data_IF_665795329007
#
_entry.id   IF_665795329007
#
_cell.length_a   1.000
_cell.length_b   1.000
_cell.length_c   1.000
_cell.angle_alpha   90.00
_cell.angle_beta   90.00
_cell.angle_gamma   90.00
#
_symmetry.space_group_name_H-M   'P 1'
#
loop_
_entity.id
_entity.type
_entity.pdbx_description
1 polymer ?
#
# COMPACT_ATOMS: atom_id res chain seq x y z
N UNK A 1 2.19 -14.29 27.99
CA UNK A 1 1.01 -13.72 28.95
C UNK A 1 1.39 -13.65 30.05
N UNK A 2 2.00 -14.95 30.80
CA UNK A 2 2.23 -15.20 32.30
C UNK A 2 3.56 -14.03 32.65
N UNK A 3 4.56 -13.29 31.53
CA UNK A 3 5.71 -12.40 32.21
C UNK A 3 4.75 -11.25 32.43
N UNK A 4 3.89 -10.95 31.70
CA UNK A 4 3.58 -9.66 31.34
C UNK A 4 2.62 -9.79 32.85
N UNK A 5 1.95 -10.43 33.61
CA UNK A 5 1.15 -10.47 34.77
C UNK A 5 1.97 -10.62 35.34
N UNK A 6 2.96 -11.03 36.03
CA UNK A 6 4.21 -11.37 37.00
C UNK A 6 4.79 -9.60 37.04
N UNK A 7 4.88 -8.93 35.85
CA UNK A 7 5.64 -7.68 36.00
C UNK A 7 4.64 -6.82 36.10
N UNK A 8 3.52 -6.62 35.81
CA UNK A 8 2.43 -5.13 35.91
C UNK A 8 1.99 -5.55 37.43
N UNK A 9 1.38 -4.03 37.89
CA UNK A 9 0.66 -4.02 38.90
C UNK A 9 -0.46 -4.13 38.78
N UNK A 10 -1.33 -4.09 40.29
CA UNK A 10 -3.25 -4.69 40.13
C UNK A 10 -3.49 -3.12 40.08
N UNK A 11 -2.59 -1.86 39.65
CA UNK A 11 -3.17 -0.49 39.24
C UNK A 11 -3.62 -0.86 37.46
N UNK A 12 -2.88 -2.11 36.65
CA UNK A 12 -3.08 -1.87 35.45
C UNK A 12 -3.96 -2.35 35.10
N UNK A 13 -4.62 -1.95 33.82
CA UNK A 13 -5.73 -2.65 33.17
C UNK A 13 -5.29 -3.38 31.73
N UNK A 14 -5.40 -4.36 31.44
CA UNK A 14 -4.96 -5.37 30.49
C UNK A 14 -6.39 -5.32 29.63
N UNK A 15 -5.76 -4.47 28.54
CA UNK A 15 -7.05 -5.15 26.99
C UNK A 15 -6.05 -6.06 25.96
N UNK A 16 -6.89 -7.01 26.00
CA UNK A 16 -6.19 -8.23 25.35
C UNK A 16 -6.60 -8.49 23.92
N UNK A 17 -5.89 -8.40 23.04
CA UNK A 17 -6.62 -8.80 21.49
C UNK A 17 -6.63 -10.25 21.17
N UNK A 18 -7.86 -10.85 21.50
CA UNK A 18 -8.25 -12.34 21.51
C UNK A 18 -8.49 -12.83 19.56
N UNK A 19 -9.65 -13.35 20.18
CA UNK A 19 -9.57 -14.30 18.29
C UNK A 19 -11.20 -14.80 18.49
N UNK A 20 -11.81 -14.53 17.89
CA UNK A 20 -13.03 -15.44 17.07
C UNK A 20 -12.68 -16.84 16.80
N UNK A 21 -11.31 -16.70 16.20
CA UNK A 21 -10.78 -18.34 15.89
C UNK A 21 -11.15 -19.48 16.87
N UNK A 22 -11.07 -18.79 18.09
CA UNK A 22 -11.20 -20.41 19.34
C UNK A 22 -12.42 -20.97 18.95
N UNK A 23 -13.41 -20.39 18.53
CA UNK A 23 -14.62 -21.48 18.00
C UNK A 23 -14.34 -21.95 16.30
N UNK A 24 -13.62 -22.32 15.87
CA UNK A 24 -13.35 -22.92 14.60
C UNK A 24 -13.75 -24.35 14.46
N UNK A 25 -13.66 -24.76 15.54
CA UNK A 25 -13.94 -26.44 16.43
C UNK A 25 -15.34 -26.86 16.19
N UNK A 26 -15.92 -25.84 15.92
CA UNK A 26 -17.65 -26.34 16.08
C UNK A 26 -18.49 -27.19 14.58
N UNK A 27 -18.66 -28.37 14.61
CA UNK A 27 -19.26 -29.27 14.15
C UNK A 27 -20.69 -28.86 13.32
N UNK A 28 -20.93 -27.95 13.86
CA UNK A 28 -22.10 -27.05 12.74
C UNK A 28 -22.03 -25.76 12.78
N UNK A 29 -22.67 -24.91 11.91
CA UNK A 29 -22.99 -23.75 12.13
C UNK A 29 -23.53 -23.06 12.81
N UNK A 30 -22.81 -22.28 13.42
CA UNK A 30 -23.68 -21.67 14.53
C UNK A 30 -23.93 -19.86 14.58
N UNK A 31 -24.77 -19.37 14.68
CA UNK A 31 -25.32 -17.77 14.48
C UNK A 31 -25.10 -17.13 15.80
N UNK A 32 -24.70 -16.39 15.74
CA UNK A 32 -25.22 -15.35 17.06
C UNK A 32 -24.10 -15.39 18.65
N UNK A 33 -23.23 -16.27 18.40
CA UNK A 33 -22.11 -16.48 19.59
C UNK A 33 -21.90 -15.67 20.21
N UNK A 34 -22.27 -16.14 21.56
CA UNK A 34 -22.53 -15.12 22.74
C UNK A 34 -20.68 -15.39 23.77
N UNK A 35 -20.18 -14.35 24.27
CA UNK A 35 -19.09 -14.34 24.82
C UNK A 35 -19.07 -15.35 25.62
N UNK A 36 -20.12 -16.34 26.35
CA UNK A 36 -20.15 -17.38 26.92
C UNK A 36 -20.42 -18.95 26.64
N UNK A 37 -19.98 -18.33 25.37
CA UNK A 37 -20.14 -20.37 24.99
C UNK A 37 -18.82 -20.59 24.77
N UNK A 38 -18.68 -21.66 25.03
CA UNK A 38 -17.61 -23.05 24.90
C UNK A 38 -16.59 -23.04 23.97
N UNK A 39 -15.16 -22.49 24.01
CA UNK A 39 -14.64 -22.11 22.66
C UNK A 39 -14.15 -23.56 22.42
N UNK A 40 -13.89 -23.85 21.23
CA UNK A 40 -13.33 -25.17 20.41
C UNK A 40 -12.54 -25.00 19.74
N UNK A 41 -11.08 -24.53 20.25
CA UNK A 41 -9.94 -24.15 18.98
C UNK A 41 -9.01 -25.35 18.87
N UNK A 42 -8.79 -25.41 17.92
CA UNK A 42 -7.91 -26.59 17.10
C UNK A 42 -6.69 -26.30 16.60
N UNK A 43 -6.18 -24.87 15.96
CA UNK A 43 -4.79 -24.11 15.49
C UNK A 43 -4.56 -24.37 16.86
N UNK A 44 -3.05 -24.29 16.54
CA UNK A 44 -1.85 -24.20 17.84
C UNK A 44 -2.28 -21.96 18.07
N UNK A 45 -2.52 -21.34 16.96
CA UNK A 45 -2.68 -19.96 16.96
C UNK A 45 -4.39 -20.16 17.78
N UNK A 46 -5.38 -20.67 17.56
CA UNK A 46 -6.35 -20.44 18.50
C UNK A 46 -6.11 -21.10 19.88
N UNK A 47 -5.59 -22.04 19.92
CA UNK A 47 -5.29 -22.74 21.71
C UNK A 47 -4.39 -21.99 22.31
N UNK A 48 -3.26 -21.28 21.34
CA UNK A 48 -2.49 -20.19 22.60
C UNK A 48 -3.30 -19.25 22.96
N UNK A 49 -4.17 -18.42 22.09
CA UNK A 49 -5.22 -17.32 22.34
C UNK A 49 -6.16 -17.58 23.75
N UNK A 50 -6.88 -18.51 23.45
CA UNK A 50 -7.82 -19.20 24.58
C UNK A 50 -6.97 -19.87 26.15
N UNK A 51 -5.95 -20.12 25.78
CA UNK A 51 -5.41 -20.45 27.06
C UNK A 51 -4.55 -19.12 27.60
N UNK A 52 -4.62 -17.91 26.70
CA UNK A 52 -3.90 -16.83 27.22
C UNK A 52 -5.03 -16.16 27.80
N UNK A 53 -6.43 -16.34 27.61
CA UNK A 53 -7.85 -15.49 28.35
C UNK A 53 -7.86 -16.56 29.34
N UNK A 54 -7.85 -17.83 29.35
CA UNK A 54 -7.71 -18.17 30.66
C UNK A 54 -7.16 -17.88 31.67
N UNK A 55 -5.62 -17.94 31.29
CA UNK A 55 -4.41 -17.23 32.63
C UNK A 55 -4.60 -15.89 32.77
N UNK A 56 -5.28 -14.96 31.62
CA UNK A 56 -5.87 -13.41 32.33
C UNK A 56 -7.19 -13.62 33.18
N UNK A 57 -8.40 -14.90 32.99
CA UNK A 57 -9.02 -15.11 33.93
C UNK A 57 -9.02 -14.85 35.34
N UNK A 58 -7.96 -16.43 35.54
CA UNK A 58 -7.23 -17.10 37.01
C UNK A 58 -5.88 -15.60 37.14
N UNK A 59 -5.75 -14.62 36.91
CA UNK A 59 -4.89 -13.68 37.00
C UNK A 59 -5.16 -12.39 38.11
N UNK A 60 -6.22 -12.68 38.59
CA UNK A 60 -6.53 -11.65 39.62
C UNK A 60 -6.91 -10.13 39.42
N UNK A 61 -5.81 -9.62 37.97
CA UNK A 61 -5.38 -8.33 37.23
C UNK A 61 -7.16 -8.02 36.70
N UNK A 62 -6.95 -6.90 36.64
CA UNK A 62 -7.80 -6.34 35.89
C UNK A 62 -7.86 -6.43 34.54
N UNK A 63 -8.87 -6.64 33.61
CA UNK A 63 -8.44 -7.11 31.81
C UNK A 63 -10.11 -7.11 31.20
N UNK A 64 -9.51 -6.46 30.06
CA UNK A 64 -10.81 -6.25 29.15
C UNK A 64 -10.09 -7.49 28.14
N UNK A 65 -11.20 -8.71 27.44
CA UNK A 65 -10.85 -9.37 26.50
C UNK A 65 -11.74 -9.23 24.98
N UNK A 66 -10.96 -8.86 24.18
CA UNK A 66 -11.63 -8.28 22.42
C UNK A 66 -11.68 -9.54 21.78
N UNK A 67 -12.31 -10.38 21.49
CA UNK A 67 -12.42 -11.83 20.56
C UNK A 67 -12.86 -11.09 19.52
N UNK A 68 -11.60 -10.32 18.33
CA UNK A 68 -11.72 -9.67 17.40
C UNK A 68 -12.65 -10.80 16.46
N UNK A 69 -13.30 -10.64 15.25
CA UNK A 69 -13.83 -10.93 14.04
C UNK A 69 -12.40 -11.15 12.98
N UNK A 70 -12.66 -11.62 11.72
CA UNK A 70 -11.70 -10.85 11.18
C UNK A 70 -11.66 -9.72 10.37
N UNK A 71 -9.98 -9.49 11.14
CA UNK A 71 -10.03 -7.38 11.13
C UNK A 71 -9.39 -7.17 9.62
N UNK A 72 -10.26 -6.36 9.15
CA UNK A 72 -10.01 -5.83 7.58
C UNK A 72 -9.76 -4.72 7.12
N UNK A 73 -8.77 -4.14 6.73
CA UNK A 73 -8.22 -2.86 6.39
C UNK A 73 -7.49 -2.33 5.37
N UNK A 74 -7.01 -1.41 5.51
CA UNK A 74 -5.61 -0.88 4.68
C UNK A 74 -4.37 -0.55 5.41
N UNK A 75 -3.20 -0.79 4.96
CA UNK A 75 -1.86 -0.32 5.59
C UNK A 75 -0.99 -0.89 4.42
N UNK A 76 -0.33 0.58 4.28
CA UNK A 76 1.07 0.53 3.78
C UNK A 76 2.12 -0.80 3.65
N UNK A 77 2.47 -1.22 5.09
CA UNK A 77 3.32 -2.09 5.90
C UNK A 77 3.12 -2.83 6.41
N UNK A 78 1.56 -3.05 6.88
CA UNK A 78 1.37 -4.62 7.47
C UNK A 78 -0.10 -4.99 7.52
N UNK A 79 -0.67 -4.42 6.19
CA UNK A 79 -1.81 -5.00 5.63
C UNK A 79 -1.51 -6.59 5.75
N UNK A 80 -2.57 -7.70 6.85
CA UNK A 80 -2.21 -8.87 6.44
C UNK A 80 -3.22 -9.43 5.29
N UNK A 81 -3.07 -9.79 4.10
CA UNK A 81 -2.97 -10.16 2.80
C UNK A 81 -4.49 -10.63 2.96
N UNK A 82 -4.03 -12.45 3.49
CA UNK A 82 -4.81 -13.30 3.92
C UNK A 82 -6.03 -12.94 4.29
N UNK A 83 -6.36 -12.26 5.38
CA UNK A 83 -7.95 -11.95 5.22
C UNK A 83 -8.46 -11.47 4.13
N UNK A 84 -9.68 -12.16 4.25
CA UNK A 84 -10.74 -12.31 3.02
C UNK A 84 -11.10 -11.18 2.50
N UNK A 85 -11.49 -9.95 2.91
CA UNK A 85 -12.09 -8.71 2.36
C UNK A 85 -10.90 -8.03 2.20
N UNK A 86 -9.20 -8.12 2.20
CA UNK A 86 -8.16 -7.47 2.00
C UNK A 86 -7.30 -8.39 1.32
N UNK A 87 -7.61 -9.52 0.65
CA UNK A 87 -7.47 -10.53 -0.59
C UNK A 87 -8.01 -9.92 -1.33
N UNK A 88 -9.51 -10.08 -1.34
CA UNK A 88 -10.45 -9.65 -2.59
C UNK A 88 -10.45 -8.48 -3.09
N UNK A 89 -10.00 -7.65 -2.26
CA UNK A 89 -9.78 -6.09 -2.32
C UNK A 89 -8.88 -5.86 -3.38
N UNK A 90 -7.94 -6.40 -3.06
CA UNK A 90 -6.43 -6.44 -3.52
C UNK A 90 -6.62 -7.32 -5.39
N UNK A 91 -7.14 -8.36 -5.28
CA UNK A 91 -7.46 -8.97 -6.57
C UNK A 91 -8.03 -8.08 -7.17
N UNK A 92 -9.26 -7.43 -7.01
CA UNK A 92 -10.27 -6.75 -7.53
C UNK A 92 -9.40 -5.35 -7.85
N UNK A 93 -8.41 -4.59 -7.09
CA UNK A 93 -7.41 -3.62 -7.55
C UNK A 93 -6.78 -4.07 -9.22
N UNK A 94 -6.75 -5.34 -9.20
CA UNK A 94 -5.93 -5.76 -10.83
C UNK A 94 -6.75 -6.22 -12.19
N UNK A 95 -8.11 -6.23 -11.47
CA UNK A 95 -8.71 -6.70 -12.53
C UNK A 95 -8.92 -8.35 -12.42
N UNK A 96 -8.50 -8.50 -11.37
CA UNK A 96 -8.73 -10.40 -11.05
C UNK A 96 -10.16 -11.45 -11.49
N UNK A 97 -9.64 -12.33 -10.88
CA UNK A 97 -10.91 -12.95 -10.67
C UNK A 97 -10.87 -13.56 -9.36
N UNK A 98 -12.24 -13.70 -8.65
CA UNK A 98 -12.34 -13.75 -7.05
C UNK A 98 -13.01 -15.50 -7.43
N UNK A 99 -12.26 -16.42 -6.78
CA UNK A 99 -12.62 -17.71 -6.44
C UNK A 99 -13.35 -17.51 -5.40
N UNK A 100 -14.66 -18.24 -5.44
CA UNK A 100 -15.28 -18.89 -4.51
C UNK A 100 -16.18 -20.31 -4.49
N UNK A 101 -15.28 -20.29 -3.36
CA UNK A 101 -14.80 -22.01 -2.61
C UNK A 101 -16.59 -22.12 -2.01
N UNK A 102 -17.17 -23.66 -2.73
CA UNK A 102 -18.37 -24.10 -1.99
C UNK A 102 -19.23 -23.02 -2.62
N UNK A 103 -19.26 -22.18 -3.77
CA UNK A 103 -20.10 -20.95 -3.97
C UNK A 103 -20.00 -20.01 -3.02
N UNK A 104 -19.23 -19.80 -1.78
CA UNK A 104 -19.29 -18.70 -1.49
C UNK A 104 -19.73 -18.47 -0.24
N UNK A 105 -20.55 -19.42 -0.28
CA UNK A 105 -21.32 -20.28 1.60
C UNK A 105 -21.09 -19.52 2.54
N UNK A 106 -19.64 -20.03 2.95
CA UNK A 106 -19.00 -19.18 4.12
C UNK A 106 -19.52 -18.04 4.63
N UNK A 107 -19.71 -18.15 6.13
CA UNK A 107 -19.97 -17.30 7.31
C UNK A 107 -19.01 -16.79 7.46
N UNK A 108 -18.71 -15.09 7.69
CA UNK A 108 -17.37 -14.10 8.23
C UNK A 108 -18.11 -13.07 9.45
N UNK A 109 -17.50 -13.20 10.39
CA UNK A 109 -17.96 -11.58 11.32
C UNK A 109 -16.58 -11.17 10.82
N UNK A 110 -17.10 -10.18 10.47
CA UNK A 110 -16.01 -9.43 9.97
C UNK A 110 -15.83 -7.79 11.13
N UNK A 111 -15.00 -6.98 11.06
CA UNK A 111 -14.68 -5.61 11.55
C UNK A 111 -13.22 -4.84 11.35
N UNK A 112 -13.92 -3.39 10.70
CA UNK A 112 -12.79 -2.47 10.62
C UNK A 112 -11.70 -2.39 11.41
N UNK A 113 -10.53 -2.10 11.01
CA UNK A 113 -9.37 -2.32 11.77
C UNK A 113 -9.68 -0.55 12.41
N UNK A 114 -9.79 0.39 12.07
CA UNK A 114 -10.04 1.42 12.53
C UNK A 114 -10.83 1.56 13.58
N UNK A 115 -11.83 0.52 13.20
CA UNK A 115 -13.09 0.49 15.11
C UNK A 115 -12.39 -0.38 15.20
N UNK A 116 -11.44 -1.59 15.66
CA UNK A 116 -10.95 -1.61 16.20
C UNK A 116 -10.26 -1.27 17.36
N UNK A 117 -9.11 -0.16 16.53
CA UNK A 117 -8.65 0.84 17.30
C UNK A 117 -9.38 1.63 18.11
N UNK A 118 -9.97 2.21 17.29
CA UNK A 118 -11.33 2.96 18.60
C UNK A 118 -11.30 2.21 19.49
N UNK A 119 -11.63 1.08 19.67
CA UNK A 119 -12.59 0.01 20.30
C UNK A 119 -11.80 -0.09 21.53
N UNK A 120 -10.39 -0.49 21.65
CA UNK A 120 -9.21 -0.08 21.94
C UNK A 120 -9.24 1.22 23.03
N UNK A 121 -8.93 1.91 22.48
CA UNK A 121 -9.01 3.53 22.77
C UNK A 121 -10.37 4.02 24.24
N UNK A 122 -11.55 3.29 23.58
CA UNK A 122 -12.96 3.40 24.07
C UNK A 122 -12.79 2.51 25.43
N UNK A 123 -11.99 1.15 25.35
CA UNK A 123 -11.94 0.37 26.77
C UNK A 123 -11.12 0.71 27.49
N UNK A 124 -9.92 1.36 27.54
CA UNK A 124 -8.83 2.17 27.85
C UNK A 124 -9.88 3.54 28.77
N UNK A 125 -10.50 4.04 28.31
CA UNK A 125 -11.32 5.33 29.01
C UNK A 125 -12.45 4.47 30.06
N UNK A 126 -12.93 3.59 30.06
CA UNK A 126 -14.12 3.13 30.58
C UNK A 126 -13.73 2.04 32.08
N UNK A 127 -13.49 3.13 33.20
CA UNK A 127 -12.87 2.32 33.70
C UNK A 127 -14.14 1.56 34.99
N UNK A 128 -15.28 1.38 34.49
CA UNK A 128 -16.33 1.41 34.90
C UNK A 128 -16.32 -0.48 34.29
N UNK A 129 -15.70 -0.64 33.30
CA UNK A 129 -15.75 -2.01 33.14
C UNK A 129 -14.13 -2.62 33.09
N UNK A 130 -13.94 -3.96 33.53
CA UNK A 130 -13.41 -4.54 34.44
C UNK A 130 -13.65 -5.98 34.48
N UNK A 131 -12.49 -7.30 34.28
CA UNK A 131 -12.91 -8.20 34.29
C UNK A 131 -13.44 -9.02 32.58
N UNK A 132 -14.12 -8.66 32.19
CA UNK A 132 -15.37 -8.63 31.15
C UNK A 132 -14.54 -8.93 29.85
N UNK A 133 -15.16 -10.02 28.93
CA UNK A 133 -15.20 -10.38 28.08
C UNK A 133 -16.27 -9.56 26.34
N UNK A 134 -15.60 -9.84 25.31
CA UNK A 134 -16.29 -8.81 24.53
C UNK A 134 -16.27 -9.07 23.27
N UNK A 135 -17.01 -9.71 22.84
CA UNK A 135 -16.85 -10.22 20.85
C UNK A 135 -16.73 -8.78 20.31
N UNK A 136 -15.82 -8.65 19.53
CA UNK A 136 -15.55 -7.51 18.56
C UNK A 136 -16.08 -7.52 17.10
N UNK A 137 -16.77 -7.55 16.53
CA UNK A 137 -17.12 -8.03 15.03
C UNK A 137 -18.82 -6.55 14.58
N UNK A 138 -18.57 -6.38 13.62
CA UNK A 138 -19.83 -5.20 13.12
C UNK A 138 -20.49 -6.30 12.02
N UNK A 139 -19.57 -6.69 11.01
CA UNK A 139 -21.20 -6.90 10.31
C UNK A 139 -20.83 -9.21 9.85
N UNK A 140 -21.48 -9.48 9.44
CA UNK A 140 -21.59 -10.96 9.39
C UNK A 140 -22.37 -11.01 8.00
N UNK A 141 -21.58 -11.48 7.17
CA UNK A 141 -21.63 -11.42 5.86
C UNK A 141 -21.02 -13.29 5.00
N UNK A 142 -21.78 -13.85 4.12
CA UNK A 142 -20.63 -14.92 3.77
C UNK A 142 -19.58 -14.18 2.40
N UNK A 143 -18.73 -14.72 1.91
CA UNK A 143 -17.80 -14.67 1.60
C UNK A 143 -18.55 -14.10 -0.22
N UNK A 144 -19.18 -14.98 -0.36
CA UNK A 144 -20.18 -14.11 -1.96
C UNK A 144 -20.93 -12.77 -1.83
N UNK A 145 -21.54 -12.72 -0.45
CA UNK A 145 -21.72 -11.06 -0.36
C UNK A 145 -20.84 -10.29 -0.70
N UNK A 146 -19.12 -10.10 -0.09
CA UNK A 146 -18.24 -9.80 0.11
C UNK A 146 -17.36 -9.54 -0.89
N UNK A 147 -17.64 -10.99 -2.13
CA UNK A 147 -17.56 -10.66 -3.13
C UNK A 147 -18.31 -10.04 -4.42
N UNK A 148 -19.34 -9.74 -3.85
CA UNK A 148 -20.56 -8.83 -4.46
C UNK A 148 -20.00 -7.71 -4.18
N UNK A 149 -19.89 -7.16 -3.29
CA UNK A 149 -19.06 -5.46 -2.64
C UNK A 149 -17.79 -5.52 -3.55
N UNK A 150 -17.11 -6.34 -3.94
CA UNK A 150 -16.04 -5.87 -4.49
C UNK A 150 -16.31 -5.95 -6.45
N UNK A 151 -17.78 -6.83 -7.11
CA UNK A 151 -17.80 -6.22 -8.00
C UNK A 151 -18.64 -5.29 -8.19
N UNK A 152 -19.35 -4.75 -7.47
CA UNK A 152 -20.19 -3.28 -7.23
C UNK A 152 -18.79 -2.37 -7.29
N UNK A 153 -17.94 -1.80 -6.82
CA UNK A 153 -16.99 -1.24 -6.79
C UNK A 153 -15.95 -1.40 -8.27
N UNK A 154 -15.91 -1.93 -8.55
CA UNK A 154 -14.49 -2.68 -9.68
C UNK A 154 -15.80 -3.72 -10.38
N UNK A 155 -16.20 -3.46 -11.85
CA UNK A 155 -17.03 -4.38 -12.58
C UNK A 155 -16.43 -5.13 -13.76
N UNK A 156 -14.90 -4.95 -13.62
CA UNK A 156 -14.35 -5.75 -14.74
C UNK A 156 -13.91 -7.06 -13.60
N UNK A 157 -13.63 -7.03 -12.61
CA UNK A 157 -13.35 -8.45 -11.98
C UNK A 157 -14.79 -8.84 -12.37
N UNK A 158 -13.73 -10.92 -12.11
CA UNK A 158 -14.65 -12.02 -12.66
C UNK A 158 -15.06 -12.47 -11.25
N UNK A 159 -16.17 -13.39 -11.20
CA UNK A 159 -16.96 -13.82 -9.86
C UNK A 159 -16.75 -15.51 -10.46
N UNK A 160 -16.08 -16.52 -9.88
CA UNK A 160 -15.72 -17.52 -10.44
C UNK A 160 -16.77 -18.54 -9.22
N UNK A 161 -17.59 -19.14 -8.93
CA UNK A 161 -18.37 -20.39 -8.11
C UNK A 161 -17.01 -21.57 -8.58
N UNK A 162 -16.96 -22.48 -7.39
CA UNK A 162 -15.98 -23.83 -7.55
C UNK A 162 -16.89 -24.34 -6.51
N UNK A 163 -16.88 -25.65 -6.53
CA UNK A 163 -17.71 -26.75 -5.60
C UNK A 163 -16.45 -27.49 -4.66
N UNK A 164 -15.00 -26.72 -4.93
CA UNK A 164 -14.61 -27.55 -4.04
C UNK A 164 -15.10 -27.75 -2.43
N UNK A 165 -14.47 -28.44 -1.64
CA UNK A 165 -15.16 -28.48 -0.43
C UNK A 165 -13.86 -27.56 0.70
N UNK A 166 -15.29 -27.03 1.60
CA UNK A 166 -14.56 -26.03 2.36
C UNK A 166 -14.96 -26.66 3.86
N UNK A 167 -13.69 -26.77 4.89
CA UNK A 167 -13.23 -27.28 5.66
C UNK A 167 -14.60 -26.87 7.39
N UNK A 168 -15.21 -25.48 7.20
CA UNK A 168 -16.33 -25.18 8.02
C UNK A 168 -17.52 -24.32 7.05
N UNK A 169 -18.44 -24.26 7.28
CA UNK A 169 -19.51 -22.98 6.66
C UNK A 169 -19.34 -22.23 7.17
N UNK A 170 -18.35 -21.87 8.68
CA UNK A 170 -18.21 -20.81 9.23
C UNK A 170 -19.02 -20.55 10.75
N UNK A 171 -19.21 -19.33 11.32
CA UNK A 171 -20.00 -18.87 12.37
C UNK A 171 -19.92 -17.75 12.45
N UNK A 172 -20.83 -17.10 13.18
CA UNK A 172 -21.01 -15.49 13.08
C UNK A 172 -21.07 -15.42 15.10
N UNK A 173 -20.30 -14.25 15.38
CA UNK A 173 -20.13 -13.47 16.28
C UNK A 173 -21.36 -12.62 16.75
N UNK A 174 -22.02 -12.79 18.04
CA UNK A 174 -22.94 -11.52 18.67
C UNK A 174 -22.01 -10.69 19.05
N UNK A 175 -22.65 -9.43 18.57
CA UNK A 175 -22.24 -8.01 19.32
C UNK A 175 -22.75 -7.07 20.16
N UNK A 176 -23.76 -7.85 20.46
CA UNK A 176 -24.88 -6.98 21.50
C UNK A 176 -24.16 -6.72 23.00
N UNK A 177 -23.32 -7.00 23.40
CA UNK A 177 -22.58 -7.12 24.49
C UNK A 177 -21.89 -6.10 24.63
N UNK A 178 -20.90 -5.54 23.21
CA UNK A 178 -19.66 -4.75 22.99
C UNK A 178 -20.84 -3.22 22.91
N UNK A 179 -22.02 -3.65 21.92
CA UNK A 179 -22.99 -2.28 21.69
C UNK A 179 -23.39 -1.83 23.11
N UNK A 180 -23.80 -2.72 24.31
CA UNK A 180 -24.67 -2.34 25.10
C UNK A 180 -23.66 -1.56 25.99
N UNK A 181 -22.35 -1.49 26.06
CA UNK A 181 -21.50 -0.54 26.41
C UNK A 181 -21.42 1.01 25.86
N UNK A 182 -22.41 1.12 24.78
CA UNK A 182 -22.57 2.63 24.50
C UNK A 182 -21.12 2.66 23.12
N UNK A 183 -20.38 1.66 22.75
CA UNK A 183 -19.61 1.44 21.58
C UNK A 183 -20.25 1.71 20.41
N UNK A 184 -19.95 2.57 19.68
CA UNK A 184 -20.66 2.57 18.24
C UNK A 184 -19.26 2.17 17.18
N UNK A 185 -19.81 1.36 15.98
CA UNK A 185 -19.02 1.15 15.16
C UNK A 185 -19.14 2.71 14.13
N UNK A 186 -18.40 2.76 13.58
CA UNK A 186 -18.38 4.46 12.78
C UNK A 186 -18.29 3.57 11.14
N UNK A 187 -16.91 2.71 10.76
CA UNK A 187 -16.57 2.21 9.22
C UNK A 187 -17.69 1.50 8.61
N UNK A 188 -18.15 1.25 7.32
CA UNK A 188 -18.42 0.31 6.89
C UNK A 188 -17.91 -0.39 5.92
N UNK A 189 -18.27 -1.87 5.35
CA UNK A 189 -17.29 -2.65 4.94
C UNK A 189 -17.24 -2.32 3.07
N UNK A 190 -18.77 -1.54 2.74
CA UNK A 190 -18.54 -1.34 1.44
C UNK A 190 -17.77 -0.24 1.30
N UNK A 191 -17.57 0.44 2.18
CA UNK A 191 -17.10 2.06 1.63
C UNK A 191 -15.35 1.51 2.25
N UNK A 192 -15.48 0.97 3.09
CA UNK A 192 -13.69 -0.13 3.35
C UNK A 192 -13.44 -0.65 2.23
N UNK A 193 -14.28 -1.35 1.38
CA UNK A 193 -13.72 -2.41 0.15
C UNK A 193 -13.25 -0.88 -1.06
N UNK A 194 -14.36 -0.19 -1.39
CA UNK A 194 -14.07 0.70 -1.78
C UNK A 194 -12.48 1.54 -1.62
N UNK A 195 -12.28 1.96 -0.49
CA UNK A 195 -10.94 2.43 -0.20
C UNK A 195 -9.88 1.75 -0.44
N UNK A 196 -9.90 0.36 -0.01
CA UNK A 196 -9.01 -0.60 -0.38
C UNK A 196 -8.72 -1.15 -2.10
N UNK A 197 -9.61 -1.17 -2.29
CA UNK A 197 -9.66 -1.21 -4.21
C UNK A 197 -8.48 0.12 -4.60
N UNK A 198 -9.08 1.72 -4.31
CA UNK A 198 -8.65 2.41 -4.48
C UNK A 198 -7.36 2.28 -4.38
N UNK A 199 -6.78 2.14 -3.24
CA UNK A 199 -5.45 2.29 -2.87
C UNK A 199 -4.51 1.44 -3.22
N UNK A 200 -5.09 -0.11 -3.21
CA UNK A 200 -4.25 -0.63 -4.15
C UNK A 200 -4.11 -0.71 -6.01
N UNK A 201 -5.00 -0.45 -6.25
CA UNK A 201 -5.11 0.39 -8.09
C UNK A 201 -3.89 1.30 -7.57
N UNK A 202 -3.49 2.14 -7.03
CA UNK A 202 -2.52 3.59 -6.96
C UNK A 202 -1.04 2.70 -6.88
N UNK A 203 -1.16 1.79 -5.88
CA UNK A 203 -0.11 1.22 -5.37
C UNK A 203 0.72 0.73 -7.20
N UNK A 204 -0.42 -0.38 -7.73
CA UNK A 204 -0.30 -0.93 -9.19
C UNK A 204 0.09 -0.46 -10.32
N UNK A 205 -0.71 1.31 -10.21
CA UNK A 205 -0.20 2.36 -10.71
C UNK A 205 1.23 3.05 -10.94
N UNK A 206 1.59 2.85 -9.64
CA UNK A 206 2.96 3.42 -9.05
C UNK A 206 4.03 2.16 -9.70
N UNK A 207 3.63 1.12 -9.77
CA UNK A 207 4.80 0.20 -10.11
C UNK A 207 4.90 -0.01 -11.68
N UNK A 208 3.94 0.29 -12.33
CA UNK A 208 3.04 0.46 -13.74
C UNK A 208 3.83 2.26 -14.16
N UNK A 209 3.94 2.60 -13.43
CA UNK A 209 4.57 4.03 -13.75
C UNK A 209 6.18 4.34 -13.66
N UNK A 210 6.55 3.17 -12.58
CA UNK A 210 8.59 3.03 -12.49
C UNK A 210 8.56 2.39 -13.64
N UNK A 211 9.28 2.85 -14.47
CA UNK A 211 10.06 2.55 -15.69
C UNK A 211 11.36 2.94 -16.08
N UNK A 212 12.18 2.63 -14.97
CA UNK A 212 13.68 2.74 -15.10
C UNK A 212 14.27 1.40 -15.49
N UNK A 213 14.98 0.84 -16.78
CA UNK A 213 15.64 -0.04 -17.42
C UNK A 213 16.68 -0.29 -17.14
N UNK A 214 17.67 -1.43 -16.59
CA UNK A 214 19.02 -1.28 -16.69
C UNK A 214 19.00 -2.47 -18.51
N UNK A 215 20.67 -2.29 -18.79
CA UNK A 215 20.32 -3.00 -19.97
C UNK A 215 20.02 -4.76 -19.72
N UNK A 216 18.77 -4.99 -20.16
CA UNK A 216 18.85 -6.31 -20.49
C UNK A 216 19.09 -7.59 -20.65
N UNK A 217 20.48 -7.17 -21.53
CA UNK A 217 21.62 -8.09 -21.72
C UNK A 217 23.05 -7.41 -21.42
N UNK A 218 23.53 -7.65 -20.37
CA UNK A 218 24.51 -6.98 -19.68
C UNK A 218 25.93 -8.25 -19.39
N UNK A 219 26.54 -7.36 -20.74
CA UNK A 219 27.92 -8.20 -20.88
C UNK A 219 28.96 -7.49 -20.34
N UNK A 220 29.90 -7.92 -19.28
CA UNK A 220 31.18 -7.16 -19.11
C UNK A 220 32.63 -7.86 -19.39
N UNK A 221 33.78 -7.27 -19.83
CA UNK A 221 35.00 -7.80 -19.97
C UNK A 221 36.04 -6.54 -20.18
N UNK A 222 37.22 -7.42 -19.55
CA UNK A 222 38.50 -5.78 -19.59
C UNK A 222 38.49 -5.23 -21.05
N UNK A 223 37.80 -4.98 -21.91
CA UNK A 223 37.47 -4.12 -23.08
C UNK A 223 36.62 -3.12 -22.51
N UNK A 224 35.34 -3.61 -21.68
CA UNK A 224 34.25 -2.56 -21.02
C UNK A 224 33.18 -3.15 -21.05
N UNK A 225 31.87 -3.08 -20.96
CA UNK A 225 30.24 -2.99 -20.85
C UNK A 225 29.81 -2.94 -21.95
N UNK A 226 28.54 -4.02 -22.35
CA UNK A 226 27.73 -3.97 -23.36
C UNK A 226 26.24 -3.85 -22.59
N UNK A 227 25.43 -2.65 -22.88
CA UNK A 227 24.18 -2.91 -22.72
C UNK A 227 23.15 -3.04 -23.10
N UNK A 228 22.88 -3.88 -23.86
CA UNK A 228 21.36 -3.71 -24.45
C UNK A 228 19.97 -3.51 -24.31
N UNK A 229 19.18 -2.71 -24.63
CA UNK A 229 17.67 -2.45 -24.47
C UNK A 229 16.68 -3.08 -25.29
N UNK A 230 15.93 -3.64 -25.16
CA UNK A 230 14.86 -4.03 -25.71
C UNK A 230 13.91 -2.98 -26.13
N UNK A 231 13.17 -2.75 -27.07
CA UNK A 231 12.27 -1.50 -27.71
C UNK A 231 10.81 -2.59 -28.07
N UNK A 232 9.39 -2.34 -27.34
CA UNK A 232 8.45 -2.64 -27.36
C UNK A 232 8.09 -2.35 -29.24
N UNK A 233 8.37 -0.95 -29.44
CA UNK A 233 8.12 0.03 -30.65
C UNK A 233 8.82 -0.01 -31.80
N UNK A 234 8.36 0.07 -32.76
CA UNK A 234 9.96 0.21 -33.53
C UNK A 234 10.03 1.57 -33.44
N UNK A 235 11.52 1.89 -33.74
CA UNK A 235 11.63 3.80 -33.92
C UNK A 235 12.23 3.88 -34.80
N UNK A 236 12.00 5.21 -35.83
CA UNK A 236 12.61 5.66 -36.83
C UNK A 236 13.12 7.10 -36.77
N UNK A 237 12.88 7.64 -35.43
CA UNK A 237 14.03 9.02 -35.39
C UNK A 237 14.83 8.90 -33.85
N UNK A 238 16.00 9.22 -33.78
CA UNK A 238 16.45 9.19 -32.74
C UNK A 238 16.76 10.86 -32.76
N UNK A 239 16.53 12.02 -31.20
CA UNK A 239 17.04 12.78 -30.99
C UNK A 239 18.24 12.79 -30.14
N UNK A 240 19.10 13.49 -30.27
CA UNK A 240 20.52 13.67 -29.60
C UNK A 240 19.70 14.86 -28.12
N UNK A 241 19.86 14.79 -27.32
CA UNK A 241 19.42 16.04 -26.45
C UNK A 241 20.54 16.35 -25.41
N UNK A 242 20.66 17.36 -25.35
CA UNK A 242 22.05 17.80 -24.13
C UNK A 242 21.19 18.59 -23.30
N UNK A 243 21.51 19.14 -22.00
CA UNK A 243 21.11 19.52 -21.42
C UNK A 243 21.78 20.27 -19.73
N UNK A 244 22.10 21.51 -19.34
CA UNK A 244 23.15 21.88 -18.25
C UNK A 244 22.16 21.58 -17.46
N UNK A 245 23.20 21.31 -16.10
CA UNK A 245 23.24 21.09 -14.86
C UNK A 245 22.24 21.89 -14.59
N UNK A 246 21.39 21.99 -13.03
CA UNK A 246 20.25 22.88 -12.77
C UNK A 246 19.41 23.42 -13.79
N UNK A 247 19.16 22.86 -15.10
CA UNK A 247 17.98 23.22 -16.04
C UNK A 247 16.86 22.08 -15.10
N UNK A 248 15.57 22.60 -16.22
CA UNK A 248 14.28 21.66 -16.05
C UNK A 248 14.15 21.60 -17.12
N UNK A 249 13.58 20.46 -17.98
CA UNK A 249 13.14 20.36 -19.46
C UNK A 249 11.33 19.54 -19.13
N UNK A 250 10.98 19.31 -19.91
CA UNK A 250 9.42 18.68 -20.00
C UNK A 250 8.06 19.41 -19.44
N UNK A 251 7.98 18.71 -17.85
CA UNK A 251 6.64 19.85 -17.72
C UNK A 251 5.54 19.74 -18.73
N UNK A 252 5.33 18.40 -19.39
CA UNK A 252 4.25 17.95 -20.16
C UNK A 252 3.87 16.57 -20.47
N UNK A 253 2.59 16.03 -20.89
CA UNK A 253 2.81 14.57 -20.88
C UNK A 253 2.29 14.81 -23.16
N UNK A 254 2.12 13.51 -23.31
CA UNK A 254 2.10 12.88 -24.59
C UNK A 254 0.75 12.27 -24.74
N UNK A 255 -0.58 12.33 -25.29
CA UNK A 255 -1.44 11.45 -25.23
C UNK A 255 -1.23 10.32 -25.48
N UNK A 256 -0.44 10.30 -26.88
CA UNK A 256 -0.74 8.84 -27.97
C UNK A 256 0.94 7.86 -27.53
N UNK A 257 1.88 9.18 -27.19
CA UNK A 257 3.14 8.75 -27.43
C UNK A 257 3.63 8.07 -26.46
N UNK A 258 4.13 6.66 -26.51
CA UNK A 258 5.29 6.51 -25.15
C UNK A 258 6.68 7.13 -25.59
N UNK A 259 6.83 8.09 -24.15
CA UNK A 259 8.63 8.14 -24.72
C UNK A 259 9.36 7.83 -24.13
N UNK A 260 10.52 7.50 -25.05
CA UNK A 260 11.58 6.58 -24.32
C UNK A 260 13.11 7.14 -24.56
N UNK A 261 13.97 7.54 -23.30
CA UNK A 261 14.68 8.16 -23.04
C UNK A 261 15.85 7.22 -22.65
N UNK A 262 16.71 6.85 -23.37
CA UNK A 262 18.15 6.73 -23.08
C UNK A 262 19.47 7.37 -22.92
N UNK A 263 19.57 7.53 -21.21
CA UNK A 263 20.99 8.45 -21.10
C UNK A 263 22.26 7.86 -21.00
N UNK A 264 22.93 8.98 -21.95
CA UNK A 264 24.29 8.28 -22.32
C UNK A 264 25.07 9.20 -21.32
N UNK A 265 24.72 9.81 -21.30
CA UNK A 265 25.65 10.60 -20.09
C UNK A 265 24.73 11.56 -18.53
N UNK A 266 25.35 11.37 -17.66
CA UNK A 266 25.16 12.28 -16.68
C UNK A 266 23.98 11.85 -15.79
N UNK A 267 23.09 12.75 -15.22
CA UNK A 267 22.16 12.15 -14.12
C UNK A 267 21.25 13.32 -14.05
N UNK A 268 20.05 12.78 -13.88
CA UNK A 268 18.32 13.44 -13.81
C UNK A 268 17.86 12.94 -12.44
N UNK A 269 17.00 14.01 -12.01
CA UNK A 269 15.54 13.43 -11.11
C UNK A 269 14.27 13.53 -11.95
N UNK A 270 13.95 12.35 -12.25
CA UNK A 270 12.40 12.33 -13.63
C UNK A 270 11.62 12.42 -12.37
N UNK A 271 10.34 13.04 -12.03
CA UNK A 271 9.29 13.31 -11.80
C UNK A 271 8.01 13.08 -12.65
N UNK A 272 6.74 12.09 -12.10
CA UNK A 272 5.67 11.75 -13.12
C UNK A 272 4.66 11.79 -12.26
N UNK A 273 3.39 12.13 -13.00
CA UNK A 273 2.46 11.85 -12.95
C UNK A 273 1.40 11.04 -13.12
N UNK A 274 0.23 10.15 -13.08
CA UNK A 274 -1.10 9.93 -13.92
C UNK A 274 -1.99 10.80 -14.38
N UNK A 275 -2.27 11.61 -15.26
CA UNK A 275 -3.29 12.22 -15.01
C UNK A 275 -4.81 12.02 -15.32
N UNK A 276 -4.61 10.80 -16.12
CA UNK A 276 -6.10 10.12 -16.11
C UNK A 276 -6.70 10.02 -14.86
N UNK A 277 -5.88 9.49 -13.63
CA UNK A 277 -6.42 9.75 -12.27
C UNK A 277 -5.82 10.76 -11.34
N UNK A 278 -6.65 11.51 -10.84
CA UNK A 278 -6.59 12.98 -10.38
C UNK A 278 -6.19 12.82 -9.09
N UNK A 279 -5.94 11.14 -8.18
CA UNK A 279 -5.33 11.04 -6.89
C UNK A 279 -4.26 10.40 -7.11
N UNK A 280 -4.02 10.32 -8.47
CA UNK A 280 -2.34 9.61 -8.42
C UNK A 280 -0.89 10.52 -7.94
N UNK A 281 -0.16 9.48 -7.43
CA UNK A 281 0.63 10.51 -6.78
C UNK A 281 1.63 11.17 -7.51
N UNK A 282 2.55 11.75 -7.26
CA UNK A 282 3.66 12.41 -7.73
C UNK A 282 4.79 11.35 -7.64
N UNK A 283 5.52 10.76 -8.56
CA UNK A 283 6.52 9.66 -8.38
C UNK A 283 8.07 10.22 -8.66
N UNK A 284 9.10 10.31 -8.10
CA UNK A 284 10.05 10.77 -8.42
C UNK A 284 11.32 9.79 -7.89
N UNK A 285 12.20 9.80 -9.31
CA UNK A 285 13.10 8.72 -9.28
C UNK A 285 14.48 9.39 -9.76
N UNK A 286 15.44 9.14 -9.44
CA UNK A 286 16.39 9.12 -9.84
C UNK A 286 16.85 8.07 -11.76
N UNK A 287 17.44 8.93 -12.94
CA UNK A 287 17.84 8.34 -14.02
C UNK A 287 19.63 8.34 -13.89
N UNK A 288 19.73 7.52 -14.48
CA UNK A 288 21.45 7.78 -14.75
C UNK A 288 22.20 7.27 -15.92
N UNK A 289 23.13 7.81 -16.50
CA UNK A 289 23.93 6.95 -17.54
C UNK A 289 24.31 5.70 -17.45
N UNK A 290 23.68 5.09 -18.63
CA UNK A 290 23.44 4.01 -18.91
C UNK A 290 21.67 3.26 -18.74
N UNK A 291 21.16 3.85 -18.45
CA UNK A 291 19.31 3.47 -17.93
C UNK A 291 18.18 3.97 -18.87
N UNK A 292 17.64 2.97 -19.49
CA UNK A 292 16.43 3.88 -20.39
C UNK A 292 15.29 3.99 -19.57
N UNK A 293 14.67 5.27 -19.41
CA UNK A 293 13.68 5.76 -18.63
C UNK A 293 12.33 5.42 -20.28
N UNK A 294 11.18 4.81 -19.40
CA UNK A 294 10.29 4.39 -20.70
C UNK A 294 8.83 5.40 -19.90
N UNK A 295 8.37 6.28 -20.41
CA UNK A 295 7.09 7.34 -20.07
C UNK A 295 5.96 6.76 -21.05
N UNK A 296 4.42 6.20 -19.97
CA UNK A 296 3.49 6.07 -21.12
C UNK A 296 2.30 7.04 -21.66
N UNK A 297 1.61 6.90 -22.20
CA UNK A 297 1.41 8.19 -22.74
C UNK A 297 0.24 8.26 -21.76
N UNK A 298 -0.35 10.17 -21.71
CA UNK A 298 -1.04 10.36 -20.42
C UNK A 298 -0.56 10.11 -18.89
N UNK A 299 0.86 9.75 -18.94
CA UNK A 299 2.01 10.30 -17.50
C UNK A 299 2.52 11.68 -18.04
N UNK A 300 2.14 12.45 -17.28
CA UNK A 300 3.11 14.02 -17.30
C UNK A 300 4.54 13.70 -16.57
N UNK A 301 5.64 14.65 -16.69
CA UNK A 301 6.84 14.13 -16.31
C UNK A 301 7.62 15.15 -16.79
N UNK A 302 8.30 15.70 -15.69
CA UNK A 302 9.74 16.61 -15.70
C UNK A 302 11.02 16.02 -15.49
N UNK A 303 12.09 16.42 -15.73
CA UNK A 303 13.19 15.90 -15.71
C UNK A 303 14.20 17.12 -15.21
N UNK A 304 14.79 16.90 -14.11
CA UNK A 304 15.71 18.08 -13.50
C UNK A 304 16.90 17.85 -13.45
N UNK A 305 17.93 17.81 -13.77
CA UNK A 305 19.27 17.89 -14.15
C UNK A 305 20.21 18.22 -13.12
N UNK A 306 20.66 17.63 -12.63
CA UNK A 306 21.76 17.52 -11.65
C UNK A 306 22.99 17.19 -11.73
N UNK A 307 23.21 17.00 -13.32
CA UNK A 307 24.01 16.93 -13.87
C UNK A 307 24.33 16.85 -15.43
N UNK A 308 25.38 17.93 -16.18
CA UNK A 308 24.97 18.02 -17.46
C UNK A 308 25.09 16.39 -18.22
N UNK A 309 24.02 16.58 -18.33
CA UNK A 309 23.28 15.54 -18.85
C UNK A 309 23.04 15.32 -20.58
N UNK A 310 23.46 14.16 -21.20
CA UNK A 310 23.11 13.80 -22.92
C UNK A 310 22.31 12.22 -22.45
N UNK A 311 21.38 12.91 -23.46
CA UNK A 311 20.28 11.43 -23.55
C UNK A 311 19.82 11.60 -25.26
N UNK A 312 19.55 10.17 -25.82
CA UNK A 312 18.53 9.64 -26.89
C UNK A 312 17.72 9.60 -26.70
N UNK A 313 16.54 10.77 -27.06
CA UNK A 313 14.85 10.63 -27.05
C UNK A 313 14.46 9.38 -28.51
N UNK A 314 14.70 8.77 -28.80
CA UNK A 314 13.91 7.57 -28.89
C UNK A 314 12.22 7.25 -29.89
N UNK A 315 12.19 8.34 -30.76
CA UNK A 315 10.96 8.72 -31.18
C UNK A 315 10.49 7.25 -32.60
N UNK A 316 9.20 7.21 -32.70
CA UNK A 316 8.39 6.38 -33.07
C UNK A 316 7.25 7.78 -33.90
N UNK A 317 7.34 7.90 -35.50
CA UNK A 317 6.70 9.04 -36.14
C UNK A 317 7.80 9.69 -35.81
N UNK A 318 7.15 11.13 -36.47
CA UNK A 318 7.76 12.45 -36.93
C UNK A 318 7.72 13.10 -35.49
N UNK A 319 8.76 14.30 -35.52
CA UNK A 319 8.74 15.14 -33.89
C UNK A 319 8.25 16.13 -34.39
N UNK A 320 6.92 15.91 -34.11
CA UNK A 320 5.75 17.52 -34.12
C UNK A 320 5.28 17.35 -33.13
N UNK A 321 5.57 18.33 -32.11
CA UNK A 321 5.26 18.90 -30.77
C UNK A 321 3.39 19.28 -31.24
N UNK A 322 3.29 20.50 -32.36
CA UNK A 322 2.40 21.54 -31.83
C UNK A 322 1.01 20.66 -32.72
N UNK A 323 1.07 19.45 -33.77
CA UNK A 323 0.09 19.06 -34.42
C UNK A 323 -0.11 17.77 -33.21
N UNK A 324 -1.36 17.18 -33.65
CA UNK A 324 -2.44 16.20 -32.92
C UNK A 324 -1.75 14.89 -33.00
N UNK A 325 -0.70 14.71 -33.92
CA UNK A 325 0.28 13.53 -34.22
C UNK A 325 0.53 12.32 -32.99
N UNK A 326 1.05 11.56 -33.40
CA UNK A 326 1.36 10.63 -32.10
C UNK A 326 2.38 11.05 -31.31
N UNK A 327 3.51 12.11 -31.45
CA UNK A 327 4.31 12.78 -30.85
C UNK A 327 3.86 14.28 -30.44
N UNK A 328 2.28 14.86 -29.94
CA UNK A 328 1.66 15.56 -29.59
C UNK A 328 2.20 15.95 -28.41
N UNK A 329 2.63 17.07 -27.65
CA UNK A 329 2.87 17.23 -26.77
C UNK A 329 1.76 18.28 -25.80
N UNK A 330 1.32 17.96 -24.29
CA UNK A 330 0.06 19.47 -24.00
C UNK A 330 1.29 19.42 -22.82
N UNK A 331 1.02 20.84 -22.91
CA UNK A 331 2.13 21.45 -21.82
C UNK A 331 1.01 21.21 -19.95
N UNK A 332 1.72 20.88 -19.75
CA UNK A 332 1.38 20.46 -17.92
C UNK A 332 2.32 20.66 -16.85
N UNK A 333 2.33 22.01 -16.08
CA UNK A 333 3.20 22.73 -15.45
C UNK A 333 3.47 22.03 -13.84
N UNK A 334 3.66 20.63 -13.06
CA UNK A 334 3.54 20.61 -12.04
C UNK A 334 4.63 20.55 -11.22
N UNK A 335 5.67 20.29 -11.93
CA UNK A 335 7.03 21.13 -10.99
C UNK A 335 7.60 22.51 -11.60
N UNK A 336 7.46 23.74 -10.26
CA UNK A 336 7.87 24.80 -10.70
C UNK A 336 9.70 25.13 -10.58
N UNK A 337 9.87 26.25 -10.30
CA UNK A 337 11.03 26.43 -10.11
C UNK A 337 11.72 26.41 -8.50
N UNK A 338 10.47 26.89 -7.69
CA UNK A 338 10.97 26.71 -6.13
C UNK A 338 11.16 24.97 -5.89
N UNK A 339 10.31 23.93 -6.62
CA UNK A 339 10.41 22.97 -6.04
C UNK A 339 11.44 21.86 -6.79
N UNK A 340 12.04 22.56 -7.78
CA UNK A 340 13.02 22.50 -8.70
C UNK A 340 14.45 22.41 -7.46
N UNK A 341 14.13 24.07 -7.14
CA UNK A 341 15.49 24.11 -6.11
C UNK A 341 15.66 23.49 -4.67
N UNK A 342 14.63 22.79 -4.69
CA UNK A 342 14.59 21.71 -3.49
C UNK A 342 15.06 20.82 -3.76
N UNK A 343 14.72 20.29 -5.15
CA UNK A 343 14.64 18.71 -5.52
C UNK A 343 16.74 18.99 -5.33
N UNK A 344 17.05 20.39 -6.08
CA UNK A 344 18.62 19.68 -6.45
C UNK A 344 18.97 20.44 -4.60
N UNK A 345 18.76 20.69 -4.23
CA UNK A 345 19.41 20.67 -2.94
C UNK A 345 19.80 19.84 -2.02
N UNK A 346 18.18 19.40 -1.46
CA UNK A 346 17.82 18.26 -0.72
C UNK A 346 18.34 16.60 -1.20
N UNK A 347 17.80 16.35 -2.73
CA UNK A 347 17.88 15.11 -2.97
C UNK A 347 19.82 14.63 -2.89
N UNK A 348 19.50 13.29 -2.36
CA UNK A 348 20.57 12.76 -2.15
C UNK A 348 20.71 11.65 -2.86
N UNK A 349 22.15 11.68 -4.10
CA UNK A 349 21.70 10.10 -4.53
C UNK A 349 22.96 9.34 -4.36
N UNK A 350 23.71 9.62 -3.57
CA UNK A 350 25.35 8.86 -2.71
C UNK A 350 24.38 7.62 -1.62
N UNK A 351 24.82 6.56 -1.60
CA UNK A 351 24.59 5.78 -0.34
C UNK A 351 25.72 6.91 0.72
N UNK A 352 25.22 6.95 2.09
CA UNK A 352 25.64 7.67 3.10
C UNK A 352 27.45 7.36 3.51
N UNK A 353 27.30 5.59 3.30
CA UNK A 353 28.34 4.74 4.12
C UNK A 353 29.22 4.61 2.78
N UNK A 354 28.84 3.96 1.71
CA UNK A 354 29.74 3.91 1.02
C UNK A 354 30.47 4.63 -0.45
N UNK A 355 29.09 5.89 -0.10
CA UNK A 355 29.30 6.86 -1.45
C UNK A 355 28.44 6.20 -3.19
N UNK A 356 28.59 4.61 -3.07
CA UNK A 356 28.05 4.25 -4.54
C UNK A 356 26.48 4.94 -4.39
N UNK A 357 26.25 5.30 -5.98
CA UNK A 357 25.53 5.89 -6.52
C UNK A 357 24.11 5.36 -7.09
N UNK A 358 24.19 4.15 -6.86
CA UNK A 358 23.07 3.16 -7.75
C UNK A 358 22.40 2.46 -6.06
N UNK A 359 21.37 3.10 -5.91
CA UNK A 359 20.59 3.12 -4.51
C UNK A 359 19.15 2.17 -5.72
N UNK A 360 18.94 1.75 -4.59
CA UNK A 360 17.68 0.97 -4.71
C UNK A 360 16.25 1.92 -3.42
N UNK A 361 15.84 2.32 -4.40
CA UNK A 361 14.49 2.68 -3.72
C UNK A 361 13.34 1.64 -2.79
N UNK A 362 13.58 1.62 -1.41
CA UNK A 362 12.63 0.97 -0.49
C UNK A 362 11.20 1.50 -0.97
N UNK A 363 10.89 2.77 0.00
CA UNK A 363 10.11 3.89 0.10
C UNK A 363 10.31 4.99 0.24
N UNK A 364 9.11 5.78 -0.76
CA UNK A 364 8.75 7.21 -0.65
C UNK A 364 8.14 7.57 -0.13
N UNK A 365 8.13 8.67 0.96
CA UNK A 365 6.99 8.91 1.45
C UNK A 365 6.64 10.26 0.89
N UNK A 366 6.97 10.96 -0.41
CA UNK A 366 7.25 12.30 -0.83
C UNK A 366 7.43 13.31 0.27
N UNK A 367 7.05 14.71 -0.21
CA UNK A 367 7.99 15.77 0.69
C UNK A 367 7.10 15.86 1.99
N UNK A 368 7.98 15.74 3.04
CA UNK A 368 7.63 15.91 4.51
C UNK A 368 7.87 16.95 5.28
N UNK A 369 7.64 17.97 6.20
CA UNK A 369 8.22 18.69 6.85
C UNK A 369 8.68 17.94 8.48
N UNK A 370 9.96 18.42 8.90
CA UNK A 370 10.82 18.21 9.63
C UNK A 370 9.81 17.39 10.55
N UNK A 371 9.87 16.54 11.64
CA UNK A 371 9.07 15.89 12.34
C UNK A 371 8.90 16.60 13.70
N UNK A 372 9.60 17.26 14.04
CA UNK A 372 9.89 17.99 15.04
C UNK A 372 9.68 20.12 14.88
N UNK A 373 9.34 19.99 13.57
CA UNK A 373 8.95 21.62 13.33
C UNK A 373 7.37 21.68 13.47
N UNK A 374 7.16 21.72 14.87
CA UNK A 374 5.97 22.16 14.96
C UNK A 374 4.98 23.38 14.46
N UNK A 375 4.00 23.58 13.87
CA UNK A 375 3.26 24.96 13.53
C UNK A 375 2.82 25.78 14.46
N UNK A 376 3.25 26.54 14.61
CA UNK A 376 2.22 28.02 15.84
C UNK A 376 0.98 28.34 14.91
N UNK A 377 0.77 28.17 13.76
CA UNK A 377 -0.54 28.17 13.38
C UNK A 377 -1.37 27.26 12.15
N UNK A 378 -2.73 26.79 11.99
CA UNK A 378 -3.17 25.90 11.38
C UNK A 378 -2.28 25.63 9.93
N UNK A 379 -2.23 27.50 9.52
CA UNK A 379 -2.15 27.81 8.12
C UNK A 379 -0.35 28.15 8.26
N UNK A 380 0.61 28.23 8.49
CA UNK A 380 1.90 28.25 8.85
C UNK A 380 2.39 27.36 7.19
N UNK A 381 3.02 28.02 6.42
CA UNK A 381 4.40 28.02 5.70
C UNK A 381 5.24 27.07 6.18
N UNK A 382 5.60 25.81 5.90
CA UNK A 382 6.20 25.01 6.47
C UNK A 382 7.34 24.56 5.46
N UNK A 383 9.19 24.57 5.06
CA UNK A 383 9.80 24.01 4.58
C UNK A 383 9.26 22.65 4.21
N UNK A 384 9.03 22.14 3.16
CA UNK A 384 8.83 20.44 3.31
C UNK A 384 10.80 19.60 2.51
N UNK A 385 10.79 18.53 2.89
CA UNK A 385 11.82 17.92 1.96
C UNK A 385 11.48 16.59 1.55
N UNK A 386 11.90 16.22 0.55
CA UNK A 386 12.17 14.70 0.29
C UNK A 386 12.52 13.77 1.52
N UNK A 387 11.47 12.99 1.54
CA UNK A 387 11.55 11.78 2.32
C UNK A 387 11.64 10.28 1.87
N UNK A 388 12.94 9.78 1.74
CA UNK A 388 12.76 8.09 1.26
C UNK A 388 14.17 7.53 1.90
N UNK A 389 13.50 6.12 2.02
CA UNK A 389 14.53 5.35 2.29
C UNK A 389 14.97 4.28 0.70
N UNK A 390 16.71 4.76 0.65
CA UNK A 390 17.35 4.15 -0.21
C UNK A 390 18.10 2.50 0.30
N UNK A 391 17.83 1.63 -0.65
CA UNK A 391 18.91 0.48 -0.19
C UNK A 391 19.91 0.60 -0.61
N UNK A 392 21.47 0.59 -0.30
CA UNK A 392 22.80 0.43 -1.37
C UNK A 392 23.01 -1.07 -1.48
N UNK A 393 22.64 -1.99 -2.43
CA UNK A 393 23.35 -3.40 -2.87
C UNK A 393 24.60 -3.14 -2.51
N UNK A 394 25.61 -2.31 -2.94
CA UNK A 394 27.08 -2.30 -2.20
C UNK A 394 27.38 -2.61 -1.00
N UNK A 395 26.78 -2.14 0.03
CA UNK A 395 27.20 -2.15 1.12
C UNK A 395 26.03 -2.31 2.55
N UNK A 396 25.11 -3.09 1.83
CA UNK A 396 23.71 -3.46 2.32
C UNK A 396 23.20 -2.61 3.41
N UNK A 397 23.27 -1.17 3.38
CA UNK A 397 22.95 -0.17 4.28
C UNK A 397 21.27 0.89 3.69
#
# INVERSE_FOLDING_TARGET
>A
TQNILNSITDKCKIIFPSTHVIYEGMDVVKNDIKENEESKPILSYSLSKAINEEQLKKSGKNYIILRLGSVYGYSTDTTRIDIMPNLFSKISSQNGTLRLFSGGKQIKSLVPLIDVARCFKFMEDREDLSCETFNLTKDTLTVKEVAKICKKHNPRITLRETNDEIPNLGFSLSNKKILNTGFKFLYGLDESIKEMILKWSQQNLIKDLEHIRDGDNLFEDKRGKISNHELTEPINLIGMIDSKKGTIRANHYHPQQEQKCLFTKGQIIEIFQDIINPNSPKITQVVNAGQLSIIKPNVAHTMVFTKDTTFLNLVRGERDHDNYGITHTIKHVFVDEKEKNLLLKYYKFNCRSCGNTNLKRVVSLGYQPLANNLLRKANEECELYPLEVNYCEKCYN
#
